data_IF_476550446395
#
_entry.id   IF_476550446395
#
_cell.length_a   1.000
_cell.length_b   1.000
_cell.length_c   1.000
_cell.angle_alpha   90.00
_cell.angle_beta   90.00
_cell.angle_gamma   90.00
#
_symmetry.space_group_name_H-M   'P 1'
#
loop_
_entity.id
_entity.type
_entity.pdbx_description
1 polymer ?
#
# COMPACT_ATOMS: atom_id res chain seq x y z
N UNK A 1 15.14 -15.00 -5.57
CA UNK A 1 15.41 -13.87 -4.40
C UNK A 1 14.34 -14.42 -3.29
N UNK A 2 15.15 -14.42 -1.92
CA UNK A 2 14.52 -13.85 -0.55
C UNK A 2 13.78 -13.05 -0.40
N UNK A 3 12.61 -12.63 -0.22
CA UNK A 3 11.54 -12.04 0.31
C UNK A 3 11.32 -11.87 1.63
N UNK A 4 10.98 -10.74 2.31
CA UNK A 4 10.76 -11.23 3.86
C UNK A 4 9.18 -11.03 4.10
N UNK A 5 8.39 -12.43 4.62
CA UNK A 5 7.05 -12.36 4.89
C UNK A 5 6.82 -12.67 6.58
N UNK A 6 6.32 -11.60 6.96
CA UNK A 6 5.89 -11.76 8.07
C UNK A 6 4.19 -12.22 8.30
N UNK A 7 4.15 -13.48 8.83
CA UNK A 7 3.01 -14.69 9.21
C UNK A 7 1.99 -14.35 10.63
N UNK A 8 0.76 -14.05 10.37
CA UNK A 8 0.04 -14.43 11.58
C UNK A 8 -1.10 -15.22 11.06
N UNK A 9 -0.94 -16.04 11.90
CA UNK A 9 -1.73 -17.63 12.13
C UNK A 9 -2.95 -17.24 13.16
N UNK A 10 -4.39 -17.47 12.42
CA UNK A 10 -5.31 -17.81 13.74
C UNK A 10 -5.31 -18.84 14.36
N UNK A 11 -5.68 -18.44 15.58
CA UNK A 11 -5.87 -19.54 16.88
C UNK A 11 -6.44 -20.53 16.61
N UNK A 12 -7.90 -19.97 16.24
CA UNK A 12 -9.18 -20.91 15.72
C UNK A 12 -9.99 -20.72 14.43
N UNK A 13 -10.53 -21.41 14.05
CA UNK A 13 -11.55 -21.03 12.83
C UNK A 13 -11.07 -20.33 11.85
N UNK A 14 -9.90 -21.18 11.12
CA UNK A 14 -9.85 -20.86 10.07
C UNK A 14 -10.37 -20.89 8.90
N UNK A 15 -10.48 -19.67 8.45
CA UNK A 15 -11.00 -19.26 7.26
C UNK A 15 -9.56 -19.80 5.55
N UNK A 16 -10.47 -20.04 4.59
CA UNK A 16 -9.67 -20.99 3.35
C UNK A 16 -8.72 -20.19 2.98
N UNK A 17 -9.40 -18.52 2.67
CA UNK A 17 -8.39 -17.74 1.79
C UNK A 17 -7.68 -17.03 2.68
N UNK A 18 -5.99 -16.70 2.21
CA UNK A 18 -5.78 -15.94 2.82
C UNK A 18 -5.88 -14.63 2.03
N UNK A 19 -4.94 -13.93 3.24
CA UNK A 19 -4.88 -12.30 2.65
C UNK A 19 -3.22 -11.91 2.72
N UNK A 20 -2.85 -11.45 1.89
CA UNK A 20 -1.25 -10.55 1.36
C UNK A 20 -1.76 -9.50 1.46
N UNK A 21 -0.78 -8.96 2.27
CA UNK A 21 -0.53 -7.34 2.28
C UNK A 21 0.28 -6.82 1.90
N UNK A 22 0.14 -5.94 0.60
CA UNK A 22 1.06 -4.73 -0.32
C UNK A 22 1.77 -3.89 0.14
N UNK A 23 2.76 -3.52 1.10
CA UNK A 23 3.39 -2.11 1.62
C UNK A 23 3.39 -0.74 -0.03
N UNK A 24 3.11 0.62 0.85
CA UNK A 24 3.18 1.64 0.19
C UNK A 24 4.73 1.57 -0.22
N UNK A 25 5.05 3.32 -0.44
CA UNK A 25 6.68 3.54 -0.89
C UNK A 25 7.03 3.97 1.00
N UNK A 26 8.62 3.61 0.63
CA UNK A 26 9.29 3.51 2.02
C UNK A 26 8.70 2.93 3.23
N UNK A 27 7.95 1.98 3.02
CA UNK A 27 7.30 1.07 3.85
C UNK A 27 8.03 -0.32 4.13
N UNK A 28 7.56 -1.50 4.55
CA UNK A 28 7.96 -2.75 4.70
C UNK A 28 6.71 -3.40 5.45
N UNK A 29 6.85 -4.95 5.58
CA UNK A 29 5.87 -5.70 6.21
C UNK A 29 5.13 -5.20 7.65
N UNK A 30 6.04 -4.03 8.26
CA UNK A 30 5.89 -3.45 9.96
C UNK A 30 4.44 -2.88 9.60
N UNK A 31 4.32 -2.12 8.62
CA UNK A 31 3.13 -1.53 9.07
C UNK A 31 1.97 -1.98 9.00
N UNK A 32 2.01 -3.51 8.49
CA UNK A 32 0.47 -4.16 8.54
C UNK A 32 0.94 -4.98 9.62
N UNK A 33 2.13 -5.24 10.51
CA UNK A 33 2.36 -6.23 11.25
C UNK A 33 2.14 -5.67 12.54
N UNK A 34 2.11 -4.12 12.84
CA UNK A 34 1.52 -3.35 13.90
C UNK A 34 0.18 -3.45 14.52
N UNK A 35 -0.68 -3.58 13.29
CA UNK A 35 -2.25 -3.94 13.68
C UNK A 35 -3.29 -5.00 12.81
N UNK A 36 -3.00 -4.76 11.44
CA UNK A 36 -3.36 -5.68 10.54
C UNK A 36 -3.64 -7.22 10.75
N UNK A 37 -2.09 -7.70 10.58
CA UNK A 37 -1.64 -9.17 10.61
C UNK A 37 -2.48 -9.36 11.87
N UNK A 38 -2.22 -9.25 12.95
CA UNK A 38 -2.82 -9.73 14.39
C UNK A 38 -4.37 -9.58 14.44
N UNK A 39 -4.86 -8.51 13.63
CA UNK A 39 -6.52 -8.86 13.73
C UNK A 39 -6.95 -9.18 12.72
N UNK A 40 -6.73 -9.23 11.46
CA UNK A 40 -7.08 -10.33 10.84
C UNK A 40 -6.75 -11.86 11.04
N UNK A 41 -5.90 -12.16 11.75
CA UNK A 41 -5.57 -13.78 12.09
C UNK A 41 -6.76 -13.42 13.30
N UNK A 42 -6.75 -13.27 14.33
CA UNK A 42 -7.90 -13.18 15.46
C UNK A 42 -9.36 -13.31 14.55
N UNK A 43 -10.08 -12.78 13.42
CA UNK A 43 -11.06 -13.50 12.67
C UNK A 43 -11.01 -14.11 11.89
N UNK A 44 -10.02 -15.47 11.67
CA UNK A 44 -9.78 -16.57 11.35
C UNK A 44 -8.72 -16.32 9.94
N UNK A 45 -8.20 -15.07 9.58
CA UNK A 45 -7.70 -15.47 8.23
C UNK A 45 -5.97 -15.59 8.35
N UNK A 46 -5.52 -16.41 7.38
CA UNK A 46 -3.83 -16.66 7.55
C UNK A 46 -3.23 -15.28 6.95
N UNK A 47 -2.87 -14.70 7.74
CA UNK A 47 -1.69 -13.16 7.18
C UNK A 47 -1.42 -13.22 7.11
N UNK A 48 -0.65 -12.10 5.57
CA UNK A 48 0.83 -12.36 5.44
C UNK A 48 1.16 -11.34 4.92
N UNK A 49 1.96 -10.61 5.07
CA UNK A 49 2.57 -9.44 4.93
C UNK A 49 3.97 -9.45 4.21
N UNK A 50 4.24 -9.07 2.75
CA UNK A 50 5.18 -8.64 2.28
C UNK A 50 6.29 -7.48 2.51
N UNK A 51 7.86 -7.66 2.34
CA UNK A 51 8.35 -6.59 2.19
C UNK A 51 8.96 -7.31 0.70
N UNK A 52 8.55 -5.79 -0.04
CA UNK A 52 9.08 -5.96 -1.21
C UNK A 52 10.71 -5.97 -1.68
N UNK A 53 11.19 -6.67 -2.70
CA UNK A 53 12.43 -6.49 -2.77
C UNK A 53 13.10 -4.78 -2.83
N UNK A 54 14.34 -4.78 -1.89
CA UNK A 54 14.51 -3.79 -1.12
C UNK A 54 14.73 -3.03 -0.15
N UNK A 55 13.58 -3.56 0.45
CA UNK A 55 12.29 -2.73 1.52
C UNK A 55 12.52 -4.33 3.01
N UNK A 56 12.69 -3.77 3.92
CA UNK A 56 12.65 -4.46 4.97
C UNK A 56 14.15 -5.51 5.41
N UNK A 57 13.32 -6.96 5.44
CA UNK A 57 14.70 -7.95 5.72
C UNK A 57 14.48 -8.74 4.06
N UNK A 58 14.10 -7.88 2.74
CA UNK A 58 14.31 -8.60 1.30
C UNK A 58 15.45 -8.54 1.03
N UNK A 59 16.28 -9.45 -0.22
CA UNK A 59 17.27 -9.31 -0.87
C UNK A 59 16.75 -7.31 -1.91
N UNK A 60 17.67 -7.34 -2.29
CA UNK A 60 18.12 -6.17 -3.25
C UNK A 60 18.12 -4.68 -3.10
N UNK A 61 18.64 -4.62 -1.96
CA UNK A 61 18.64 -2.72 -1.51
C UNK A 61 19.26 -2.56 -1.98
N UNK A 62 20.73 -3.39 -3.00
CA UNK A 62 21.74 -2.37 -3.45
C UNK A 62 21.33 -1.44 -5.27
N UNK A 63 19.86 -2.31 -5.47
CA UNK A 63 19.76 -2.12 -6.74
C UNK A 63 18.43 -1.14 -6.65
N UNK A 64 17.79 -0.94 -5.18
CA UNK A 64 16.77 -0.53 -5.20
C UNK A 64 16.23 0.33 -6.12
N UNK A 65 17.20 1.74 -6.08
CA UNK A 65 16.98 3.00 -6.96
C UNK A 65 15.97 2.40 -8.24
N UNK A 66 16.63 1.60 -9.22
CA UNK A 66 15.98 1.19 -10.38
C UNK A 66 15.15 0.28 -10.35
N UNK A 67 15.02 0.00 -9.03
CA UNK A 67 13.56 -1.65 -9.36
C UNK A 67 12.61 -0.94 -10.06
N UNK A 68 12.24 -1.99 -10.94
CA UNK A 68 10.50 -1.30 -11.47
C UNK A 68 9.08 -1.69 -10.53
N UNK A 69 8.07 -1.21 -11.22
CA UNK A 69 7.13 -1.84 -10.66
C UNK A 69 6.68 -2.77 -10.90
N UNK A 70 7.48 -3.19 -12.44
CA UNK A 70 6.97 -5.19 -13.02
C UNK A 70 7.67 -5.49 -11.78
N UNK A 71 8.89 -5.37 -11.42
CA UNK A 71 10.03 -6.38 -10.47
C UNK A 71 9.14 -6.42 -9.02
N UNK A 72 8.30 -5.72 -8.42
CA UNK A 72 7.54 -5.50 -7.57
C UNK A 72 6.25 -6.49 -7.72
N UNK A 73 5.72 -6.46 -8.90
CA UNK A 73 4.92 -7.11 -8.83
C UNK A 73 4.93 -8.19 -8.98
N UNK A 74 6.14 -8.74 -9.76
CA UNK A 74 6.77 -10.23 -9.45
C UNK A 74 6.93 -11.06 -8.40
N UNK A 75 7.33 -9.52 -7.39
CA UNK A 75 7.32 -10.23 -5.84
C UNK A 75 6.73 -10.91 -5.31
N UNK A 76 5.33 -9.78 -5.84
CA UNK A 76 3.64 -10.50 -5.40
C UNK A 76 3.32 -11.63 -6.03
N UNK A 77 3.52 -11.83 -7.30
CA UNK A 77 3.74 -12.99 -7.84
C UNK A 77 4.37 -14.31 -6.98
N UNK A 78 5.90 -13.91 -6.99
CA UNK A 78 6.75 -14.88 -6.45
C UNK A 78 5.67 -15.61 -4.92
N UNK A 79 5.43 -14.96 -4.19
CA UNK A 79 4.77 -15.19 -3.07
C UNK A 79 3.16 -15.06 -2.82
N UNK A 80 2.52 -14.56 -3.65
CA UNK A 80 1.15 -15.00 -3.77
C UNK A 80 1.38 -16.62 -4.67
N UNK A 81 2.48 -16.99 -5.70
CA UNK A 81 2.20 -18.71 -5.77
C UNK A 81 2.57 -19.81 -5.09
N UNK A 82 3.42 -19.08 -3.76
CA UNK A 82 4.07 -20.18 -3.12
C UNK A 82 2.67 -19.92 -1.94
N UNK A 83 1.59 -19.64 -1.74
CA UNK A 83 0.68 -19.93 -1.42
C UNK A 83 -0.74 -20.81 -1.45
N UNK A 84 -1.20 -21.73 -0.93
CA UNK A 84 -1.85 -23.12 -1.30
C UNK A 84 -2.95 -22.92 -1.96
N UNK A 85 -3.45 -21.60 -1.47
CA UNK A 85 -4.31 -21.13 -2.14
C UNK A 85 -4.14 -19.75 -2.50
N UNK A 86 -4.88 -18.96 -3.87
CA UNK A 86 -4.80 -17.78 -3.82
C UNK A 86 -5.09 -16.49 -3.36
N UNK A 87 -3.97 -15.60 -2.90
CA UNK A 87 -4.35 -14.68 -1.58
C UNK A 87 -5.82 -13.53 -1.99
N UNK A 88 -6.51 -12.88 -0.85
CA UNK A 88 -6.87 -11.39 -1.27
C UNK A 88 -5.65 -11.14 -0.96
N UNK A 89 -5.78 -9.73 -2.11
CA UNK A 89 -4.70 -9.14 -2.04
C UNK A 89 -4.97 -7.36 -1.23
N UNK A 90 -4.21 -6.94 -0.74
CA UNK A 90 -4.36 -5.88 0.20
C UNK A 90 -3.63 -4.97 -0.28
N UNK A 91 -3.61 -3.81 -1.09
CA UNK A 91 -2.72 -2.86 -1.15
C UNK A 91 -2.47 -1.30 -0.69
N UNK A 92 -1.59 -1.12 -0.49
CA UNK A 92 -1.41 0.59 0.29
C UNK A 92 -0.78 1.26 -0.77
N UNK A 93 -1.46 2.19 -1.10
CA UNK A 93 -0.39 3.91 -1.71
C UNK A 93 0.28 3.01 -2.87
N UNK A 94 1.35 2.94 -3.40
CA UNK A 94 2.03 2.31 -4.03
C UNK A 94 2.01 0.67 -4.46
N UNK A 95 1.63 0.22 -2.99
CA UNK A 95 1.19 -1.31 -2.95
C UNK A 95 -0.03 -1.62 -4.10
N UNK A 96 -0.74 -0.26 -3.84
CA UNK A 96 -2.30 -0.62 -4.19
C UNK A 96 -2.13 -0.42 -6.26
N UNK A 97 -1.19 -0.10 -6.44
CA UNK A 97 -1.08 0.01 -7.66
C UNK A 97 -0.15 -1.04 -8.09
N UNK A 98 0.81 -1.60 -7.47
CA UNK A 98 1.20 -2.69 -7.65
C UNK A 98 0.39 -4.06 -7.86
N UNK A 99 -0.72 -4.25 -6.89
CA UNK A 99 -1.75 -5.12 -6.94
C UNK A 99 -2.24 -4.92 -7.90
N UNK A 100 -3.01 -3.57 -8.46
CA UNK A 100 -3.70 -3.40 -9.82
C UNK A 100 -3.06 -3.71 -10.90
N UNK A 101 -1.70 -3.87 -11.68
CA UNK A 101 -0.78 -4.37 -12.16
C UNK A 101 -0.95 -6.00 -11.81
N UNK A 102 -0.44 -6.63 -10.91
CA UNK A 102 -0.45 -7.74 -10.65
C UNK A 102 -1.96 -8.73 -11.38
N UNK A 103 -3.16 -7.50 -11.06
CA UNK A 103 -4.03 -7.83 -11.33
C UNK A 103 -4.75 -8.09 -12.96
N UNK A 104 -4.16 -7.29 -13.69
CA UNK A 104 -3.85 -7.62 -15.17
C UNK A 104 -3.72 -9.00 -15.80
N UNK A 105 -2.45 -10.06 -15.33
CA UNK A 105 -2.40 -11.45 -15.72
C UNK A 105 -2.67 -12.48 -14.67
N UNK A 106 -3.56 -11.94 -13.48
CA UNK A 106 -3.66 -12.78 -12.51
C UNK A 106 -4.71 -12.89 -11.75
N UNK A 107 -5.34 -13.98 -11.12
CA UNK A 107 -6.71 -14.09 -10.28
C UNK A 107 -6.83 -14.39 -9.43
N UNK A 108 -7.20 -13.07 -8.30
CA UNK A 108 -7.43 -12.95 -6.73
C UNK A 108 -8.70 -13.58 -6.58
N UNK A 109 -9.14 -13.96 -5.24
CA UNK A 109 -10.67 -14.17 -5.15
C UNK A 109 -11.75 -12.36 -4.55
N UNK A 110 -10.58 -11.48 -4.72
CA UNK A 110 -10.84 -10.46 -4.44
C UNK A 110 -9.93 -8.86 -4.39
N UNK A 111 -9.84 -8.01 -4.12
CA UNK A 111 -8.78 -6.82 -3.81
C UNK A 111 -9.24 -6.00 -3.18
N UNK A 112 -8.35 -5.32 -2.28
CA UNK A 112 -8.86 -4.05 -1.35
C UNK A 112 -7.41 -2.72 -1.72
N UNK A 113 -8.05 -1.94 -2.46
CA UNK A 113 -6.65 -1.02 -2.55
C UNK A 113 -7.10 0.70 -1.32
N UNK A 114 -5.83 0.42 -0.32
CA UNK A 114 -6.37 1.17 0.75
C UNK A 114 -5.44 2.40 0.17
N UNK A 115 -6.17 3.66 0.36
CA UNK A 115 -5.60 4.74 -0.19
C UNK A 115 -4.30 4.61 -1.61
N UNK A 116 -5.00 4.03 -2.58
CA UNK A 116 -3.84 3.40 -3.46
C UNK A 116 -3.26 4.58 -4.04
N UNK A 117 -2.79 4.16 -5.19
CA UNK A 117 -2.08 5.40 -6.03
C UNK A 117 -2.54 4.90 -7.38
N UNK A 118 -3.77 5.91 -8.05
CA UNK A 118 -4.70 5.92 -8.96
C UNK A 118 -3.70 5.20 -10.11
N UNK A 119 -4.91 4.48 -11.38
CA UNK A 119 -4.25 3.63 -12.24
C UNK A 119 -4.06 5.07 -13.51
N UNK A 120 -4.53 6.10 -13.25
CA UNK A 120 -3.90 6.89 -14.09
C UNK A 120 -2.47 7.58 -13.64
N UNK A 121 -1.97 7.17 -12.46
CA UNK A 121 -0.52 7.69 -12.01
C UNK A 121 -0.17 8.69 -10.82
N UNK A 122 0.73 9.43 -10.79
CA UNK A 122 0.66 9.90 -9.26
C UNK A 122 1.26 11.34 -9.78
N UNK A 123 0.93 12.06 -11.45
CA UNK A 123 1.37 13.54 -11.38
C UNK A 123 1.03 14.04 -10.78
N UNK A 124 -0.36 14.64 -10.36
CA UNK A 124 -1.52 15.61 -9.80
C UNK A 124 -1.20 15.20 -8.20
N UNK A 125 -0.73 14.05 -7.20
CA UNK A 125 0.65 13.92 -6.03
C UNK A 125 1.24 14.63 -6.24
N UNK A 126 2.16 14.31 -7.14
CA UNK A 126 3.30 14.52 -7.24
C UNK A 126 3.71 16.48 -7.49
N UNK A 127 2.77 16.86 -8.52
CA UNK A 127 2.86 18.38 -8.38
C UNK A 127 1.82 19.27 -7.00
N UNK A 128 1.31 18.77 -6.35
CA UNK A 128 0.83 18.61 -4.85
C UNK A 128 2.05 19.07 -3.62
N UNK A 129 2.87 17.72 -3.84
CA UNK A 129 4.42 17.68 -3.49
C UNK A 129 5.19 18.50 -3.30
N UNK A 130 5.45 18.95 -5.13
CA UNK A 130 6.54 19.73 -5.34
C UNK A 130 6.31 21.36 -5.30
N UNK A 131 5.17 21.60 -5.39
CA UNK A 131 4.32 22.91 -4.74
C UNK A 131 4.48 23.13 -3.13
N UNK A 132 4.12 22.20 -2.10
CA UNK A 132 4.11 22.67 -0.64
C UNK A 132 5.60 22.29 -0.47
N UNK A 133 6.46 21.62 -0.59
CA UNK A 133 8.20 21.05 -0.31
C UNK A 133 9.30 21.36 -1.64
N UNK A 134 9.15 22.61 -2.59
CA UNK A 134 9.53 22.82 -3.57
C UNK A 134 11.29 22.03 -3.54
N UNK A 135 12.02 22.45 -2.75
CA UNK A 135 13.35 22.24 -2.40
C UNK A 135 13.73 20.65 -1.86
N UNK A 136 12.57 20.26 -1.36
CA UNK A 136 12.88 18.53 -0.71
C UNK A 136 12.38 17.87 -2.17
N UNK A 137 11.44 18.29 -2.91
CA UNK A 137 11.71 17.70 -3.88
C UNK A 137 12.51 17.92 -4.79
N UNK A 138 12.91 18.65 -5.36
CA UNK A 138 14.80 18.63 -6.35
C UNK A 138 15.60 18.59 -5.29
N UNK A 139 15.64 18.26 -4.25
CA UNK A 139 16.49 17.08 -3.87
C UNK A 139 16.13 15.87 -3.88
N UNK A 140 15.32 15.46 -3.76
CA UNK A 140 14.42 14.36 -4.24
C UNK A 140 15.39 13.74 -5.11
N UNK A 141 15.14 14.70 -6.40
CA UNK A 141 14.65 14.52 -8.35
C UNK A 141 16.62 14.47 -8.54
N UNK A 142 17.23 15.74 -7.81
CA UNK A 142 18.80 15.63 -8.57
C UNK A 142 19.86 14.49 -7.23
N UNK A 143 18.90 13.88 -6.39
CA UNK A 143 19.57 12.39 -5.47
C UNK A 143 19.06 10.95 -6.44
N UNK A 144 17.92 10.86 -6.99
CA UNK A 144 17.24 10.45 -7.74
C UNK A 144 17.11 9.29 -6.45
N UNK A 145 16.95 9.55 -5.21
CA UNK A 145 16.07 8.50 -3.94
C UNK A 145 14.71 9.90 -2.87
N UNK A 146 13.60 8.76 -2.84
CA UNK A 146 12.77 9.54 -2.36
C UNK A 146 12.96 9.84 -1.01
N UNK A 147 13.90 9.10 -0.25
CA UNK A 147 14.14 9.25 1.07
C UNK A 147 13.77 11.05 1.50
N UNK A 148 14.31 11.93 0.96
CA UNK A 148 13.99 13.09 1.39
C UNK A 148 12.83 13.54 1.84
N UNK A 149 12.02 12.74 0.60
CA UNK A 149 10.30 12.73 1.16
C UNK A 149 9.88 12.54 2.79
N UNK A 150 10.60 11.77 3.84
CA UNK A 150 10.03 10.93 4.69
C UNK A 150 11.36 11.39 5.85
N UNK A 151 12.05 11.97 5.55
CA UNK A 151 13.61 11.80 6.01
C UNK A 151 13.26 12.60 7.59
N UNK A 152 12.60 13.25 7.63
CA UNK A 152 12.15 13.82 9.19
C UNK A 152 10.78 13.32 9.47
N UNK A 153 10.80 13.45 11.10
CA UNK A 153 9.31 13.17 11.07
C UNK A 153 8.27 14.13 11.01
N UNK A 154 8.79 15.28 10.98
CA UNK A 154 7.35 16.64 10.51
C UNK A 154 7.24 16.52 9.28
N UNK A 155 7.77 15.79 8.09
CA UNK A 155 7.62 15.76 6.68
C UNK A 155 6.96 14.46 6.63
N UNK A 156 7.55 13.01 7.54
CA UNK A 156 6.81 12.26 7.69
C UNK A 156 4.96 11.99 8.00
N UNK A 157 5.04 12.99 9.08
CA UNK A 157 3.55 13.16 9.64
C UNK A 157 2.82 14.43 8.65
N UNK A 158 3.45 15.15 8.03
CA UNK A 158 2.68 15.91 6.88
C UNK A 158 2.10 15.18 5.51
N UNK A 159 2.97 14.25 5.49
CA UNK A 159 2.42 13.07 4.37
C UNK A 159 2.25 12.15 4.56
N UNK A 160 2.01 11.29 5.69
CA UNK A 160 1.57 9.77 5.97
C UNK A 160 0.26 9.80 7.19
N UNK A 161 0.37 10.67 8.25
CA UNK A 161 -0.25 11.01 9.26
C UNK A 161 -1.36 12.23 9.84
N UNK A 162 -2.15 11.64 10.31
CA UNK A 162 -3.42 12.94 10.56
C UNK A 162 -2.75 13.79 11.73
N UNK A 163 -2.67 15.17 12.08
CA UNK A 163 -2.62 15.93 12.48
C UNK A 163 -2.24 15.95 14.02
N UNK A 164 -3.34 14.98 14.54
CA UNK A 164 -3.85 15.16 16.04
C UNK A 164 -2.77 13.66 16.37
N UNK A 165 -2.03 12.69 15.20
CA UNK A 165 -1.44 11.65 15.24
C UNK A 165 0.07 11.75 16.81
N UNK A 166 -0.50 10.88 18.02
CA UNK A 166 0.56 11.12 19.00
C UNK A 166 1.93 11.42 18.82
N UNK A 167 3.10 12.46 19.05
CA UNK A 167 4.13 12.50 18.57
C UNK A 167 5.29 11.36 18.32
N UNK A 168 4.97 10.38 19.95
CA UNK A 168 5.69 9.20 19.76
C UNK A 168 5.54 8.17 18.99
N UNK A 169 3.89 8.13 18.72
CA UNK A 169 3.99 7.14 17.37
C UNK A 169 4.08 7.77 15.68
N UNK A 170 4.61 9.06 15.74
CA UNK A 170 5.11 9.64 14.69
C UNK A 170 6.41 9.06 15.15
N UNK A 171 7.53 9.32 16.02
CA UNK A 171 8.84 9.60 15.66
C UNK A 171 9.17 7.93 15.59
N UNK A 172 8.20 7.00 16.17
CA UNK A 172 8.44 5.51 16.21
C UNK A 172 8.53 5.28 14.81
N UNK A 173 6.85 5.40 14.26
CA UNK A 173 6.76 4.90 12.45
C UNK A 173 7.92 5.43 11.42
N UNK A 174 8.27 6.85 11.73
CA UNK A 174 8.98 7.93 10.69
C UNK A 174 10.73 7.27 11.03
N UNK A 175 10.84 6.14 12.32
CA UNK A 175 11.97 6.08 12.11
C UNK A 175 12.35 4.44 11.05
N UNK A 176 11.16 3.86 11.30
CA UNK A 176 11.33 2.84 10.34
C UNK A 176 11.07 2.95 8.98
N UNK A 177 10.44 4.24 8.06
CA UNK A 177 10.68 4.45 7.47
C UNK A 177 12.06 4.73 6.80
N UNK A 178 12.13 3.98 4.95
CA UNK A 178 13.51 4.18 4.57
C UNK A 178 13.50 4.46 2.98
N UNK A 179 14.10 4.28 2.10
CA UNK A 179 14.38 4.65 0.89
C UNK A 179 13.62 3.85 -0.33
N UNK A 180 13.27 4.57 -1.59
CA UNK A 180 12.31 3.98 -2.39
C UNK A 180 12.77 3.49 -3.90
N UNK A 181 12.54 2.95 -4.22
CA UNK A 181 13.08 3.05 -5.73
C UNK A 181 12.70 3.89 -6.61
N UNK A 182 13.38 5.59 -7.22
CA UNK A 182 13.33 6.48 -7.96
C UNK A 182 12.53 5.65 -9.44
N UNK A 183 13.23 4.54 -10.02
CA UNK A 183 12.53 4.15 -11.35
C UNK A 183 11.14 3.73 -10.91
N UNK A 184 10.64 2.63 -9.58
CA UNK A 184 8.98 2.43 -9.82
C UNK A 184 8.76 3.98 -9.42
N UNK A 185 8.91 5.17 -8.50
CA UNK A 185 8.22 6.04 -8.94
C UNK A 185 7.88 6.90 -10.21
N UNK A 186 9.02 6.74 -11.05
CA UNK A 186 9.41 7.01 -12.37
C UNK A 186 7.84 6.52 -13.66
N UNK A 187 8.08 4.94 -13.10
CA UNK A 187 6.82 4.36 -13.89
C UNK A 187 4.95 4.31 -13.01
N UNK A 188 5.22 5.06 -11.68
CA UNK A 188 4.23 5.88 -11.66
C UNK A 188 3.59 6.83 -12.01
N UNK A 189 4.32 8.01 -12.72
CA UNK A 189 4.28 9.02 -13.31
C UNK A 189 3.39 8.91 -14.99
N UNK A 190 3.77 7.41 -15.45
CA UNK A 190 3.36 7.30 -16.74
C UNK A 190 4.12 6.15 -17.85
N UNK A 191 5.35 5.69 -17.10
CA UNK A 191 6.13 4.63 -17.97
C UNK A 191 5.46 3.83 -17.76
N UNK A 192 4.51 3.18 -17.23
CA UNK A 192 4.12 1.62 -16.52
C UNK A 192 3.15 1.84 -15.36
N UNK A 193 1.83 1.96 -16.00
CA UNK A 193 0.65 2.32 -15.61
C UNK A 193 -0.41 0.98 -15.48
N UNK A 194 -0.76 0.75 -14.60
CA UNK A 194 -2.35 -0.47 -14.82
C UNK A 194 -3.12 -0.47 -15.94
N UNK A 195 -3.50 -1.28 -15.97
CA UNK A 195 -5.03 -1.17 -17.45
C UNK A 195 -6.18 -2.06 -16.96
N UNK A 196 -7.28 -1.43 -15.77
CA UNK A 196 -8.28 -1.92 -15.25
C UNK A 196 -9.31 -2.38 -16.41
N UNK A 197 -9.37 -2.33 -17.33
CA UNK A 197 -9.97 -2.69 -18.09
C UNK A 197 -9.84 -4.24 -18.29
N UNK A 198 -8.75 -5.06 -18.19
CA UNK A 198 -7.81 -6.56 -18.30
C UNK A 198 -8.71 -6.99 -16.67
N UNK A 199 -8.48 -6.06 -15.22
CA UNK A 199 -9.05 -6.57 -14.33
C UNK A 199 -10.35 -7.19 -14.46
N UNK A 200 -10.81 -8.36 -13.64
CA UNK A 200 -12.16 -9.27 -13.71
C UNK A 200 -12.15 -9.02 -12.11
N UNK A 201 -10.96 -9.39 -11.35
CA UNK A 201 -11.33 -9.59 -9.68
C UNK A 201 -12.09 -8.00 -8.43
N UNK A 202 -13.03 -8.79 -8.30
CA UNK A 202 -13.52 -7.70 -7.41
C UNK A 202 -12.88 -6.93 -6.76
N UNK A 203 -13.07 -5.68 -6.26
CA UNK A 203 -12.26 -4.76 -5.91
C UNK A 203 -13.42 -3.66 -4.90
N UNK A 204 -12.34 -3.99 -3.58
CA UNK A 204 -13.24 -2.79 -3.18
C UNK A 204 -11.96 -1.41 -2.56
N UNK A 205 -12.25 -0.08 -2.98
CA UNK A 205 -11.41 1.05 -3.06
C UNK A 205 -11.68 1.82 -1.82
N UNK A 206 -10.93 2.23 -0.81
CA UNK A 206 -10.59 2.64 0.12
C UNK A 206 -9.90 3.79 0.44
N UNK A 207 -10.35 5.41 0.34
CA UNK A 207 -9.19 5.76 1.12
C UNK A 207 -9.37 7.03 2.23
N UNK A 208 -8.82 7.72 2.40
CA UNK A 208 -8.47 8.63 3.64
C UNK A 208 -8.65 10.31 3.47
N UNK A 209 -9.98 11.11 3.98
CA UNK A 209 -10.22 12.78 4.17
C UNK A 209 -9.35 13.46 3.71
N UNK A 210 -8.48 13.02 4.80
CA UNK A 210 -7.30 14.18 5.38
C UNK A 210 -5.74 13.32 4.13
N UNK A 211 -6.11 12.83 3.98
CA UNK A 211 -5.14 12.34 2.32
C UNK A 211 -4.79 13.32 1.92
N UNK A 212 -3.08 13.74 2.42
CA UNK A 212 -2.28 14.64 1.54
C UNK A 212 -1.39 14.33 0.42
N UNK A 213 -1.61 13.04 -0.44
CA UNK A 213 -0.77 12.49 -1.07
C UNK A 213 -1.99 12.17 -2.35
N UNK A 214 -3.01 11.42 -1.98
CA UNK A 214 -3.72 10.37 -2.99
C UNK A 214 -5.14 11.10 -2.61
N UNK A 215 -6.01 12.08 -3.07
CA UNK A 215 -7.08 13.26 -2.66
C UNK A 215 -8.18 12.35 -2.72
N UNK A 216 -9.36 12.09 -2.22
CA UNK A 216 -10.47 11.84 -2.17
C UNK A 216 -11.09 11.43 -3.72
N UNK A 217 -11.06 12.41 -4.51
CA UNK A 217 -11.10 12.81 -6.27
C UNK A 217 -10.28 11.60 -6.86
N UNK A 218 -9.08 11.20 -6.71
CA UNK A 218 -8.43 10.46 -6.99
C UNK A 218 -9.08 9.00 -6.49
N UNK A 219 -8.83 8.62 -5.23
CA UNK A 219 -9.68 7.97 -4.70
C UNK A 219 -10.72 7.12 -5.80
N UNK A 220 -11.90 8.00 -5.53
CA UNK A 220 -13.21 8.52 -6.75
C UNK A 220 -12.63 7.45 -8.04
N UNK A 221 -12.20 8.06 -8.64
CA UNK A 221 -11.42 7.78 -10.18
C UNK A 221 -10.99 6.71 -10.50
N UNK A 222 -10.52 6.31 -9.41
CA UNK A 222 -10.00 4.60 -8.90
C UNK A 222 -10.92 4.10 -8.99
N UNK A 223 -12.14 4.17 -7.87
CA UNK A 223 -13.33 3.36 -8.15
C UNK A 223 -14.00 3.34 -9.53
N UNK A 224 -14.23 4.72 -10.03
CA UNK A 224 -14.73 4.56 -11.32
C UNK A 224 -14.02 3.84 -12.36
N UNK A 225 -12.72 3.57 -12.52
CA UNK A 225 -11.74 2.84 -13.38
C UNK A 225 -12.00 1.14 -13.12
N UNK A 226 -12.31 1.05 -11.66
CA UNK A 226 -12.57 -0.06 -11.54
C UNK A 226 -14.31 -0.73 -11.48
N UNK A 227 -15.28 0.05 -12.30
CA UNK A 227 -16.60 0.06 -12.08
C UNK A 227 -16.97 -0.34 -10.74
N UNK A 228 -16.34 0.33 -9.44
CA UNK A 228 -16.96 0.02 -8.53
C UNK A 228 -17.37 1.75 -7.49
N UNK A 229 -17.46 1.50 -6.66
CA UNK A 229 -17.72 3.11 -5.51
C UNK A 229 -16.53 3.14 -4.70
N UNK A 230 -16.26 4.05 -4.62
CA UNK A 230 -15.21 4.52 -3.37
C UNK A 230 -15.46 4.79 -1.44
N UNK A 231 -14.96 4.39 -0.85
CA UNK A 231 -15.29 4.58 0.55
C UNK A 231 -13.97 5.51 0.99
N UNK A 232 -14.66 6.56 1.49
CA UNK A 232 -13.23 7.92 2.52
C UNK A 232 -13.64 7.76 3.57
N UNK A 233 -12.93 7.83 4.70
CA UNK A 233 -12.84 7.61 5.59
C UNK A 233 -12.73 9.14 6.27
N UNK A 234 -13.35 9.55 7.36
CA UNK A 234 -13.10 10.78 7.43
C UNK A 234 -12.13 10.87 9.11
N UNK A 235 -11.41 12.41 9.18
CA UNK A 235 -10.75 11.91 10.57
C UNK A 235 -9.18 11.13 9.98
N UNK A 236 -8.64 11.07 8.95
CA UNK A 236 -7.86 9.61 8.48
C UNK A 236 -6.59 10.29 7.24
N UNK A 237 -5.86 10.19 7.85
CA UNK A 237 -4.73 10.50 6.56
C UNK A 237 -4.13 9.29 6.13
N UNK A 238 -2.94 9.38 5.19
CA UNK A 238 -2.79 8.34 4.05
C UNK A 238 -2.48 7.19 4.74
N UNK A 239 -1.71 6.80 5.81
CA UNK A 239 -1.04 5.80 6.45
C UNK A 239 -2.59 4.85 7.01
N UNK A 240 -3.46 4.94 6.85
CA UNK A 240 -5.08 4.02 7.47
C UNK A 240 -4.69 3.21 8.20
N UNK A 241 -3.75 2.45 7.79
CA UNK A 241 -3.57 1.11 8.58
C UNK A 241 -2.96 1.59 10.11
N UNK A 242 -2.37 2.57 9.76
CA UNK A 242 -1.25 2.92 11.51
C UNK A 242 -2.13 4.01 11.83
N UNK A 243 -3.19 4.55 11.41
CA UNK A 243 -3.77 5.62 12.45
C UNK A 243 -4.51 5.52 13.22
N UNK A 244 -5.30 5.97 14.35
CA UNK A 244 -5.84 5.75 15.76
C UNK A 244 -7.42 4.76 15.20
N UNK A 245 -8.11 5.36 13.85
CA UNK A 245 -9.01 4.94 13.43
C UNK A 245 -8.79 3.68 12.45
N UNK A 246 -7.75 2.77 12.35
CA UNK A 246 -7.55 1.89 11.77
C UNK A 246 -8.10 0.29 11.98
N UNK A 247 -8.99 0.57 13.13
CA UNK A 247 -10.03 -0.58 13.13
C UNK A 247 -10.90 -0.51 12.24
N UNK A 248 -11.44 0.61 12.04
CA UNK A 248 -12.81 0.73 11.30
C UNK A 248 -12.17 0.46 9.83
N UNK A 249 -11.48 0.80 9.48
CA UNK A 249 -11.26 0.31 7.82
C UNK A 249 -10.91 -1.39 7.83
N UNK A 250 -10.44 -2.00 9.01
CA UNK A 250 -10.30 -3.36 9.15
C UNK A 250 -11.61 -3.85 9.18
N UNK A 251 -12.18 -3.28 9.90
CA UNK A 251 -14.17 -3.94 10.38
C UNK A 251 -14.84 -3.81 8.76
N UNK A 252 -14.76 -2.61 8.01
CA UNK A 252 -15.13 -2.82 6.44
C UNK A 252 -14.46 -3.72 5.84
N UNK A 253 -13.41 -4.21 5.65
CA UNK A 253 -12.57 -5.18 4.86
C UNK A 253 -13.51 -6.31 5.43
N UNK A 254 -13.31 -6.72 6.51
CA UNK A 254 -13.88 -8.00 6.75
C UNK A 254 -15.39 -7.93 6.66
N UNK A 255 -16.04 -6.89 6.49
CA UNK A 255 -17.36 -6.74 6.66
C UNK A 255 -17.43 -7.47 4.87
N UNK A 256 -17.17 -6.51 4.26
CA UNK A 256 -16.70 -6.77 2.64
C UNK A 256 -16.20 -7.92 2.41
N UNK A 257 -15.28 -8.77 3.08
CA UNK A 257 -14.63 -10.08 2.55
C UNK A 257 -15.60 -10.85 3.12
N UNK A 258 -16.95 -11.09 3.88
CA UNK A 258 -17.56 -11.95 4.85
C UNK A 258 -19.15 -11.65 3.64
N UNK A 259 -19.54 -10.63 3.36
CA UNK A 259 -20.42 -10.95 2.15
C UNK A 259 -20.37 -11.37 0.74
N UNK A 260 -18.94 -11.71 0.40
CA UNK A 260 -18.41 -12.33 -0.53
C UNK A 260 -18.25 -14.07 -0.39
N UNK A 261 -18.16 -14.97 1.10
CA UNK A 261 -18.00 -15.78 1.72
C UNK A 261 -16.54 -16.02 1.71
N UNK A 262 -16.04 -15.21 1.72
CA UNK A 262 -14.37 -14.89 2.00
C UNK A 262 -14.12 -15.14 3.26
#
# INVERSE_FOLDING_TARGET
>A
MKLEIVKEEPLAHVRFTPILFVHGMSHAAWCWAEHFLPYFARHGYVSHALSLRGHGGSDGRERLRWTSLDEYVSDVAQVAGQMERPPVLVGHSMGGMIVQKYLESHVAPAAVLLASAPPQGVIQATLRVARRHPLVFMKANLTMSMFPMVSVPQLAQEALFSADMPKDKVMSYSSRLQDESYRAYLDMMGLSLPRPEQVRTPILVMGAADDHLISPSEVEATARAYHTQAETFPDMAHDMMLEAGWQKVADRILAWLGMRGL
#
